data_IF_446786347808
#
_entry.id   IF_446786347808
#
_cell.length_a   1.000
_cell.length_b   1.000
_cell.length_c   1.000
_cell.angle_alpha   90.00
_cell.angle_beta   90.00
_cell.angle_gamma   90.00
#
_symmetry.space_group_name_H-M   'P 1'
#
loop_
_entity.id
_entity.type
_entity.pdbx_description
1 polymer ?
#
# COMPACT_ATOMS: atom_id res chain seq x y z
N UNK A 1 14.27 9.36 12.62
CA UNK A 1 14.75 7.76 12.33
C UNK A 1 15.04 6.43 12.86
N UNK A 2 16.24 7.04 14.27
CA UNK A 2 16.42 6.12 15.36
C UNK A 2 15.82 5.32 16.09
N UNK A 3 14.77 6.70 16.54
CA UNK A 3 13.30 6.26 17.74
C UNK A 3 12.57 5.08 16.67
N UNK A 4 12.29 5.44 15.22
CA UNK A 4 11.42 4.29 14.74
C UNK A 4 12.07 2.89 14.00
N UNK A 5 13.19 2.90 13.86
CA UNK A 5 14.09 1.67 13.99
C UNK A 5 13.55 0.95 15.23
N UNK A 6 13.75 1.65 16.40
CA UNK A 6 14.01 0.59 17.74
C UNK A 6 12.01 0.36 18.11
N UNK A 7 10.85 1.15 17.76
CA UNK A 7 9.59 0.79 17.69
C UNK A 7 9.17 -0.04 16.85
N UNK A 8 9.58 -0.01 15.44
CA UNK A 8 9.48 -1.27 14.85
C UNK A 8 9.10 -2.43 14.99
N UNK A 9 9.99 -2.73 16.29
CA UNK A 9 9.98 -4.25 16.47
C UNK A 9 8.71 -4.94 16.69
N UNK A 10 7.99 -4.33 17.01
CA UNK A 10 6.64 -4.44 17.48
C UNK A 10 5.65 -5.01 16.01
N UNK A 11 5.97 -4.22 15.02
CA UNK A 11 5.62 -4.21 13.41
C UNK A 11 6.60 -4.94 12.79
N UNK A 12 7.25 -5.70 13.69
CA UNK A 12 8.45 -6.52 12.24
C UNK A 12 7.61 -7.95 11.57
N UNK A 13 8.26 -8.16 10.31
CA UNK A 13 7.73 -9.34 10.32
C UNK A 13 7.24 -8.98 8.58
N UNK A 14 7.21 -10.21 8.05
CA UNK A 14 6.11 -10.48 7.01
C UNK A 14 4.81 -10.20 6.70
N UNK A 15 3.99 -9.34 6.00
CA UNK A 15 2.99 -9.13 5.79
C UNK A 15 2.09 -9.90 4.59
N UNK A 16 1.32 -9.79 4.12
CA UNK A 16 0.14 -9.96 3.13
C UNK A 16 -0.35 -8.73 3.10
N UNK A 17 -0.48 -7.94 1.95
CA UNK A 17 -1.43 -6.84 2.06
C UNK A 17 -2.81 -6.91 0.47
N UNK A 18 -3.52 -6.51 1.34
CA UNK A 18 -4.98 -6.40 0.08
C UNK A 18 -5.13 -5.09 -0.61
N UNK A 19 -5.43 -4.92 -1.38
CA UNK A 19 -5.70 -3.55 -2.20
C UNK A 19 -6.34 -3.71 -3.20
N UNK A 20 -7.20 -3.10 -3.92
CA UNK A 20 -7.44 -2.70 -5.11
C UNK A 20 -6.57 -2.43 -5.93
N UNK A 21 -6.69 -3.48 -7.07
CA UNK A 21 -5.72 -3.42 -8.69
C UNK A 21 -6.73 -1.96 -9.42
N UNK A 22 -5.12 -1.21 -9.76
CA UNK A 22 -5.14 -0.30 -10.46
C UNK A 22 -6.12 -0.52 -11.79
N UNK A 23 -5.42 -2.33 -12.47
CA UNK A 23 -5.44 -2.53 -13.74
C UNK A 23 -7.03 -2.83 -14.33
N UNK A 24 -7.36 -3.66 -13.40
CA UNK A 24 -8.49 -4.47 -13.39
C UNK A 24 -9.29 -4.65 -11.87
N UNK A 25 -10.55 -5.43 -12.12
CA UNK A 25 -11.79 -5.23 -10.84
C UNK A 25 -11.18 -6.59 -9.96
N UNK A 26 -9.79 -6.99 -9.46
CA UNK A 26 -9.61 -7.86 -8.88
C UNK A 26 -8.36 -7.32 -7.37
N UNK A 27 -8.68 -8.33 -6.68
CA UNK A 27 -7.50 -8.15 -5.36
C UNK A 27 -6.45 -8.49 -5.76
N UNK A 28 -5.97 -7.15 -5.50
CA UNK A 28 -4.31 -7.40 -5.57
C UNK A 28 -3.33 -7.94 -3.97
N UNK A 29 -3.13 -8.61 -4.16
CA UNK A 29 -2.20 -9.51 -3.26
C UNK A 29 -0.98 -9.50 -3.03
N UNK A 30 -0.41 -8.59 -2.38
CA UNK A 30 1.25 -8.33 -2.14
C UNK A 30 2.22 -8.51 -1.07
N UNK A 31 2.89 -9.00 -0.37
CA UNK A 31 4.14 -9.21 0.19
C UNK A 31 4.90 -8.39 0.59
N UNK A 32 4.46 -7.78 1.68
CA UNK A 32 5.82 -6.71 2.46
C UNK A 32 6.62 -6.88 3.32
N UNK A 33 7.87 -7.16 3.26
CA UNK A 33 8.99 -7.11 4.89
C UNK A 33 9.18 -5.74 5.28
N UNK A 34 8.83 -5.86 6.89
CA UNK A 34 9.14 -4.65 7.48
C UNK A 34 10.39 -5.27 8.55
N UNK A 35 11.09 -4.78 8.49
CA UNK A 35 12.22 -5.23 9.62
C UNK A 35 13.36 -3.51 9.79
N UNK A 36 14.00 -3.70 11.17
CA UNK A 36 14.80 -2.24 11.01
C UNK A 36 15.71 -2.83 9.85
N UNK A 37 16.79 -2.07 9.95
CA UNK A 37 17.55 -1.80 8.67
C UNK A 37 18.61 -2.70 9.26
N UNK A 38 19.87 -3.51 8.95
CA UNK A 38 21.09 -4.23 9.58
C UNK A 38 22.10 -2.98 10.57
N UNK A 39 22.04 -1.73 9.93
CA UNK A 39 22.53 -0.31 10.91
C UNK A 39 21.63 -0.20 12.22
N UNK A 40 20.31 -0.15 11.99
CA UNK A 40 19.48 0.06 12.96
C UNK A 40 19.24 1.49 13.38
N UNK A 41 19.74 2.24 12.70
CA UNK A 41 18.98 3.83 11.95
C UNK A 41 18.02 3.96 11.05
N UNK A 42 17.23 3.01 10.93
CA UNK A 42 16.06 3.59 9.74
C UNK A 42 15.45 2.10 9.95
N UNK A 43 13.81 2.26 9.14
CA UNK A 43 13.27 1.29 8.86
C UNK A 43 13.42 0.94 7.23
N UNK A 44 13.90 -0.45 7.39
CA UNK A 44 13.54 -0.85 5.87
C UNK A 44 12.47 -1.84 5.79
N UNK A 45 12.04 -1.15 4.42
CA UNK A 45 10.50 -2.08 3.90
C UNK A 45 10.65 -2.63 2.41
N UNK A 46 10.56 -4.32 2.37
CA UNK A 46 10.57 -4.58 0.77
C UNK A 46 9.45 -5.34 0.63
N UNK A 47 9.34 -5.11 -0.54
CA UNK A 47 7.53 -5.27 -1.15
C UNK A 47 7.88 -5.81 -2.49
N UNK A 48 7.09 -6.93 -2.77
CA UNK A 48 7.25 -7.90 -3.80
C UNK A 48 5.69 -7.55 -4.30
N UNK A 49 5.55 -6.88 -5.76
CA UNK A 49 4.61 -6.29 -6.34
C UNK A 49 3.91 -7.78 -7.19
N UNK A 50 2.72 -7.64 -7.73
CA UNK A 50 1.60 -8.46 -8.31
C UNK A 50 2.48 -8.68 -9.21
N UNK A 51 3.65 -8.13 -9.90
CA UNK A 51 4.05 -8.55 -10.84
C UNK A 51 5.58 -9.40 -10.95
N UNK A 52 5.79 -9.61 -9.63
CA UNK A 52 6.97 -9.89 -9.11
C UNK A 52 8.21 -9.10 -9.73
N UNK A 53 8.00 -7.58 -9.09
CA UNK A 53 9.26 -7.06 -9.15
C UNK A 53 9.30 -6.52 -7.52
N UNK A 54 10.42 -6.72 -7.07
CA UNK A 54 10.54 -6.45 -5.76
C UNK A 54 11.34 -5.11 -5.58
N UNK A 55 10.63 -3.94 -4.55
CA UNK A 55 10.66 -2.99 -4.72
C UNK A 55 11.53 -2.49 -2.86
N UNK A 56 12.01 -1.87 -2.59
CA UNK A 56 12.86 -1.41 -1.80
C UNK A 56 12.07 0.27 -1.17
N UNK A 57 12.14 0.52 0.10
CA UNK A 57 11.37 1.62 0.76
C UNK A 57 12.02 1.66 1.87
N UNK A 58 11.34 2.98 2.98
CA UNK A 58 11.62 2.95 3.82
C UNK A 58 10.11 3.58 4.89
N UNK A 59 10.76 3.47 6.29
CA UNK A 59 9.05 3.77 7.17
C UNK A 59 9.55 4.45 8.30
N UNK A 60 8.60 4.86 8.34
CA UNK A 60 8.86 5.99 9.61
C UNK A 60 7.16 5.42 10.56
N UNK A 61 7.65 5.27 12.07
CA UNK A 61 6.92 4.69 12.91
C UNK A 61 6.87 5.68 13.61
N UNK A 62 5.50 6.08 14.06
CA UNK A 62 5.19 7.12 15.31
C UNK A 62 4.49 6.18 16.44
N UNK A 63 4.57 5.47 17.73
CA UNK A 63 4.52 5.07 18.33
C UNK A 63 2.77 5.47 18.58
N UNK A 64 1.87 3.98 18.54
CA UNK A 64 0.84 3.57 18.68
C UNK A 64 -0.04 4.73 18.04
N UNK A 65 0.33 5.44 16.88
CA UNK A 65 -0.42 6.26 16.50
C UNK A 65 -0.38 5.94 14.80
N UNK A 66 0.79 5.63 14.20
CA UNK A 66 0.73 6.44 12.70
C UNK A 66 1.65 5.17 12.16
N UNK A 67 2.01 4.53 11.05
CA UNK A 67 3.27 4.42 10.42
C UNK A 67 3.17 5.02 8.87
N UNK A 68 4.18 5.78 8.36
CA UNK A 68 4.02 6.00 7.00
C UNK A 68 5.42 5.42 6.04
N UNK A 69 5.09 4.56 5.15
CA UNK A 69 5.94 3.71 4.64
C UNK A 69 6.11 4.38 2.85
N UNK A 70 7.43 4.57 2.70
CA UNK A 70 8.14 5.09 1.30
C UNK A 70 8.53 4.15 0.56
N UNK A 71 8.07 4.40 -0.90
CA UNK A 71 8.91 3.69 -2.06
C UNK A 71 8.55 4.56 -3.22
N UNK A 72 9.70 4.42 -3.81
CA UNK A 72 10.22 5.28 -5.18
C UNK A 72 10.02 4.17 -6.58
N UNK A 73 8.66 4.38 -7.22
CA UNK A 73 8.45 3.65 -7.81
C UNK A 73 9.51 3.28 -9.73
N UNK A 74 10.26 4.24 -9.22
CA UNK A 74 11.29 4.88 -10.41
C UNK A 74 12.12 4.93 -9.98
N UNK A 75 13.19 4.41 -11.01
CA UNK A 75 14.82 4.47 -10.82
C UNK A 75 15.01 6.07 -10.42
N UNK A 76 16.58 6.36 -10.20
CA UNK A 76 16.86 7.62 -9.83
C UNK A 76 17.72 8.02 -11.06
N UNK A 77 17.08 9.74 -11.88
CA UNK A 77 16.76 10.24 -10.69
C UNK A 77 15.84 10.77 -10.50
N UNK A 78 14.45 10.09 -11.11
CA UNK A 78 12.84 10.31 -10.84
C UNK A 78 12.72 9.92 -9.68
N UNK A 79 11.59 10.94 -9.44
CA UNK A 79 10.71 10.64 -8.22
C UNK A 79 8.96 10.35 -8.74
N UNK A 80 8.88 8.77 -8.06
CA UNK A 80 7.46 8.33 -8.23
C UNK A 80 6.96 7.86 -6.89
N UNK A 81 7.17 9.06 -5.76
CA UNK A 81 6.64 8.40 -4.69
C UNK A 81 5.60 7.73 -4.27
N UNK A 82 5.35 6.20 -3.88
CA UNK A 82 4.22 5.59 -2.96
C UNK A 82 4.56 5.76 -1.47
N UNK A 83 3.30 6.16 -1.24
CA UNK A 83 3.40 6.37 0.46
C UNK A 83 1.96 5.47 0.84
N UNK A 84 1.97 4.84 2.07
CA UNK A 84 0.96 3.71 2.42
C UNK A 84 1.42 4.44 3.93
N UNK A 85 0.00 5.04 4.47
CA UNK A 85 -0.19 5.50 5.66
C UNK A 85 -0.92 4.17 6.24
N UNK A 86 -0.23 4.03 7.76
CA UNK A 86 -1.18 2.63 8.56
C UNK A 86 -1.27 3.35 9.27
N UNK A 87 -2.58 3.20 10.54
CA UNK A 87 -3.44 2.96 11.82
C UNK A 87 -2.25 2.03 12.34
N UNK A 88 -1.57 2.38 13.47
CA UNK A 88 -1.17 1.66 14.45
C UNK A 88 -2.13 1.62 15.39
N UNK A 89 -2.11 0.40 16.00
CA UNK A 89 -2.83 -0.02 17.29
C UNK A 89 -2.23 0.10 18.53
N UNK A 90 -3.01 0.67 19.85
CA UNK A 90 -2.38 -0.04 20.88
C UNK A 90 -2.21 -0.87 21.52
N UNK A 91 -1.76 -1.92 20.87
CA UNK A 91 -1.74 -3.39 21.25
C UNK A 91 -0.11 -3.40 20.47
N UNK A 92 0.87 -3.97 21.46
CA UNK A 92 2.17 -5.11 20.44
C UNK A 92 1.49 -6.07 19.87
N UNK A 93 2.59 -6.05 18.29
CA UNK A 93 2.58 -7.26 17.42
C UNK A 93 0.92 -7.76 17.14
N UNK A 94 0.65 -6.65 16.68
CA UNK A 94 -0.45 -6.50 15.75
C UNK A 94 -0.60 -7.31 14.56
N UNK A 95 -1.80 -8.31 14.37
CA UNK A 95 -1.84 -9.41 13.13
C UNK A 95 -2.53 -8.83 12.02
N UNK A 96 -2.82 -7.52 12.73
CA UNK A 96 -3.91 -7.02 11.83
C UNK A 96 -3.69 -4.93 11.34
N UNK A 97 -3.47 -4.49 10.56
CA UNK A 97 -3.02 -2.97 10.02
C UNK A 97 -3.60 -2.85 9.06
N UNK A 98 -4.30 -1.56 8.91
CA UNK A 98 -4.91 -1.22 7.82
C UNK A 98 -4.94 0.16 7.86
N UNK A 99 -4.97 0.86 6.04
CA UNK A 99 -4.32 2.01 6.16
C UNK A 99 -4.90 2.43 4.54
N UNK A 100 -4.27 3.89 4.19
CA UNK A 100 -4.36 4.51 2.46
C UNK A 100 -3.27 4.30 1.92
N UNK A 101 -3.32 3.36 1.33
CA UNK A 101 -2.19 3.68 -0.20
C UNK A 101 -2.10 4.56 -1.05
N UNK A 102 -0.95 5.71 -1.35
CA UNK A 102 -1.47 7.04 -1.74
C UNK A 102 0.07 7.10 -2.88
N UNK A 103 -0.67 7.17 -4.15
CA UNK A 103 0.18 6.94 -5.33
C UNK A 103 -0.24 7.68 -6.31
N UNK A 104 0.40 7.27 -7.67
CA UNK A 104 -0.12 7.86 -8.90
C UNK A 104 -0.69 6.45 -9.55
N UNK A 105 -1.76 7.02 -10.42
CA UNK A 105 -2.59 5.58 -11.16
C UNK A 105 -1.85 5.71 -12.87
N UNK A 106 -2.08 4.92 -13.75
CA UNK A 106 -1.54 4.64 -14.93
C UNK A 106 -1.42 5.87 -16.06
N UNK A 107 -2.56 6.73 -15.56
CA UNK A 107 -2.58 7.86 -16.12
C UNK A 107 -1.96 9.48 -16.11
N UNK A 108 -1.59 8.55 -14.63
CA UNK A 108 -0.49 9.61 -13.82
C UNK A 108 -1.43 11.03 -12.87
N UNK A 109 -2.70 10.41 -12.33
CA UNK A 109 -3.21 11.08 -11.66
C UNK A 109 -3.20 10.15 -10.33
N UNK A 110 -3.41 11.06 -9.59
CA UNK A 110 -3.21 11.25 -7.55
C UNK A 110 -4.63 10.57 -7.12
N UNK A 111 -4.08 9.37 -6.95
CA UNK A 111 -5.32 8.28 -6.19
C UNK A 111 -5.32 7.85 -4.57
N UNK A 112 -5.65 7.38 -3.82
CA UNK A 112 -5.79 7.31 -2.50
C UNK A 112 -6.86 5.66 -2.45
N UNK A 113 -6.18 5.22 -2.29
CA UNK A 113 -7.15 3.55 -2.27
C UNK A 113 -6.99 2.94 -0.71
N UNK A 114 -7.91 2.14 -0.06
CA UNK A 114 -7.77 1.07 1.21
C UNK A 114 -6.40 0.39 1.20
N UNK A 115 -6.13 -0.19 2.10
CA UNK A 115 -4.88 -1.11 2.21
C UNK A 115 -5.07 -1.72 3.61
N UNK A 116 -5.20 -3.23 3.33
CA UNK A 116 -4.99 -3.84 4.62
C UNK A 116 -3.47 -4.83 4.42
N UNK A 117 -2.89 -4.88 5.60
CA UNK A 117 -1.91 -5.51 5.86
C UNK A 117 -2.39 -6.96 6.84
N UNK A 118 -2.15 -8.08 6.51
CA UNK A 118 -2.35 -9.00 7.09
C UNK A 118 -0.87 -9.76 7.99
N UNK A 119 -0.82 -9.83 9.16
CA UNK A 119 0.69 -10.91 9.73
C UNK A 119 0.56 -12.26 9.17
N UNK A 120 1.86 -12.52 8.13
CA UNK A 120 1.80 -13.55 7.65
C UNK A 120 2.56 -14.61 8.60
N UNK A 121 3.91 -13.83 9.19
CA UNK A 121 4.50 -14.17 9.79
C UNK A 121 5.75 -13.23 10.34
N UNK A 122 6.09 -13.33 11.56
CA UNK A 122 7.43 -13.19 12.76
C UNK A 122 8.50 -13.07 11.89
N UNK A 123 8.94 -13.74 11.16
CA UNK A 123 10.05 -14.04 10.49
C UNK A 123 9.61 -11.80 9.64
N UNK A 124 11.52 -11.88 10.00
CA UNK A 124 12.27 -10.90 8.79
C UNK A 124 13.45 -11.25 8.21
N UNK A 125 13.27 -12.30 7.94
CA UNK A 125 14.29 -13.06 6.82
C UNK A 125 13.99 -12.60 5.25
N UNK A 126 15.01 -11.85 4.56
CA UNK A 126 15.19 -11.83 3.18
C UNK A 126 14.85 -13.43 2.28
N UNK A 127 15.27 -14.19 2.71
CA UNK A 127 15.18 -15.29 1.94
C UNK A 127 13.35 -16.02 2.36
N UNK A 128 13.07 -15.88 3.23
CA UNK A 128 11.47 -16.34 3.65
C UNK A 128 10.97 -15.38 2.58
N UNK A 129 11.00 -14.28 3.00
CA UNK A 129 10.50 -13.17 2.00
C UNK A 129 10.33 -13.40 0.59
N UNK A 130 11.43 -13.88 -0.23
CA UNK A 130 11.79 -13.93 -1.59
C UNK A 130 10.67 -15.12 -2.10
N UNK A 131 10.41 -16.25 -1.06
CA UNK A 131 9.77 -17.30 -1.34
C UNK A 131 8.30 -16.97 -1.72
N UNK A 132 7.43 -15.59 -1.31
CA UNK A 132 6.54 -15.43 -1.35
C UNK A 132 6.30 -14.46 -2.84
N UNK A 133 5.23 -14.50 -3.15
CA UNK A 133 4.60 -14.39 -5.00
C UNK A 133 3.38 -13.46 -4.60
N UNK A 134 3.77 -11.96 -5.48
CA UNK A 134 2.56 -10.78 -5.62
C UNK A 134 1.50 -11.95 -6.00
N UNK A 135 0.41 -11.77 -6.44
CA UNK A 135 -0.67 -11.85 -7.42
C UNK A 135 -1.88 -10.87 -7.73
N UNK A 136 -2.64 -10.87 -8.71
CA UNK A 136 -3.85 -10.59 -8.90
C UNK A 136 -5.11 -11.78 -9.12
N UNK A 137 -5.86 -11.33 -7.81
CA UNK A 137 -6.71 -12.60 -7.68
C UNK A 137 -8.33 -12.23 -8.20
N UNK A 138 -8.92 -12.30 -9.44
CA UNK A 138 -10.30 -11.98 -9.65
C UNK A 138 -11.29 -12.84 -8.74
N UNK A 139 -12.39 -11.45 -8.73
CA UNK A 139 -13.44 -11.98 -7.84
C UNK A 139 -14.10 -13.03 -7.86
N UNK A 140 -14.33 -13.73 -8.67
CA UNK A 140 -14.71 -15.41 -9.15
C UNK A 140 -13.87 -16.13 -8.42
N UNK A 141 -12.81 -16.08 -8.33
CA UNK A 141 -11.67 -17.15 -7.63
C UNK A 141 -11.39 -16.52 -6.18
N UNK A 142 -11.96 -15.86 -5.42
CA UNK A 142 -11.96 -15.40 -4.16
C UNK A 142 -12.04 -16.39 -3.39
N UNK A 143 -10.97 -16.99 -2.15
CA UNK A 143 -11.65 -17.82 -1.44
C UNK A 143 -12.24 -17.29 -0.47
N UNK A 144 -12.86 -17.93 0.90
CA UNK A 144 -14.04 -17.26 1.78
C UNK A 144 -13.21 -16.21 2.87
N UNK A 145 -11.60 -17.01 2.63
CA UNK A 145 -10.99 -15.91 3.77
C UNK A 145 -10.65 -14.55 2.98
N UNK A 146 -10.36 -14.89 1.76
CA UNK A 146 -10.36 -13.47 1.11
C UNK A 146 -11.28 -12.54 0.70
N UNK A 147 -12.72 -13.19 0.67
CA UNK A 147 -13.93 -12.31 0.55
C UNK A 147 -14.03 -11.15 1.52
N UNK A 148 -14.04 -11.14 2.62
CA UNK A 148 -14.13 -10.00 3.73
C UNK A 148 -12.98 -8.94 3.26
N UNK A 149 -11.69 -9.21 2.78
CA UNK A 149 -10.73 -8.05 2.67
C UNK A 149 -10.92 -7.42 1.02
N UNK A 150 -11.60 -8.14 0.00
CA UNK A 150 -11.83 -8.08 -0.80
C UNK A 150 -13.12 -6.31 -0.77
N UNK A 151 -14.14 -7.09 -0.12
CA UNK A 151 -14.91 -6.41 0.43
C UNK A 151 -14.89 -5.64 0.92
N UNK A 152 -13.47 -5.09 2.15
CA UNK A 152 -13.31 -4.18 2.72
C UNK A 152 -12.26 -2.99 1.78
N UNK A 153 -11.59 -3.48 0.90
CA UNK A 153 -10.80 -2.82 -0.19
C UNK A 153 -11.07 -2.06 -1.19
N UNK A 154 -12.06 -2.85 -2.16
CA UNK A 154 -12.39 -3.19 -3.30
C UNK A 154 -13.88 -2.49 -3.81
N UNK A 155 -15.31 -1.89 -3.02
CA UNK A 155 -15.95 -1.96 -3.41
C UNK A 155 -15.49 -0.30 -3.60
N UNK A 156 -17.53 0.49 -4.29
CA UNK A 156 -17.18 1.80 -4.70
C UNK A 156 -16.78 2.58 -4.09
N UNK A 157 -16.42 3.64 -4.03
CA UNK A 157 -15.82 4.44 -2.90
C UNK A 157 -14.57 4.15 -1.81
N UNK A 158 -14.32 2.75 -1.80
CA UNK A 158 -13.19 2.64 -1.39
C UNK A 158 -11.55 3.41 -1.42
N UNK A 159 -11.61 4.08 -2.59
CA UNK A 159 -10.48 5.03 -2.99
C UNK A 159 -10.85 6.46 -3.69
N UNK A 160 -10.62 7.23 -3.92
CA UNK A 160 -10.46 8.82 -4.23
C UNK A 160 -9.64 8.82 -5.34
N UNK A 161 -10.00 9.51 -6.24
CA UNK A 161 -8.71 9.85 -7.17
C UNK A 161 -9.10 11.13 -8.01
N UNK A 162 -8.30 11.65 -8.53
CA UNK A 162 -8.62 13.13 -9.61
C UNK A 162 -8.51 12.80 -10.84
N UNK A 163 -8.75 13.30 -11.65
CA UNK A 163 -8.14 13.43 -13.36
C UNK A 163 -8.40 14.50 -13.86
N UNK A 164 -7.57 14.31 -15.03
CA UNK A 164 -6.96 15.62 -15.90
C UNK A 164 -8.89 15.31 -16.99
N UNK A 165 -9.19 16.54 -17.04
CA UNK A 165 -10.06 17.08 -18.18
C UNK A 165 -9.71 17.31 -19.24
N UNK A 166 -10.45 17.05 -19.85
CA UNK A 166 -10.12 16.62 -21.54
C UNK A 166 -10.31 18.17 -21.80
N UNK A 167 -8.96 18.56 -22.85
CA UNK A 167 -9.19 20.07 -23.22
C UNK A 167 -9.74 21.75 -21.63
N UNK A 168 -9.40 21.30 -20.67
CA UNK A 168 -9.77 22.03 -19.78
C UNK A 168 -9.77 23.83 -19.92
N UNK A 169 -10.88 24.32 -19.19
CA UNK A 169 -10.96 25.76 -19.09
C UNK A 169 -10.42 26.50 -18.44
N UNK A 170 -9.92 25.68 -16.84
CA UNK A 170 -9.14 26.26 -15.89
C UNK A 170 -10.08 26.81 -15.17
N UNK A 171 -11.42 26.27 -14.82
CA UNK A 171 -12.32 27.07 -14.34
C UNK A 171 -13.32 26.51 -13.55
N UNK A 172 -14.68 26.57 -12.72
CA UNK A 172 -15.17 26.01 -11.68
C UNK A 172 -15.70 25.00 -12.83
N UNK A 173 -16.09 25.07 -13.86
CA UNK A 173 -16.90 23.86 -14.44
C UNK A 173 -15.79 23.18 -14.71
N UNK A 174 -14.65 23.07 -15.10
CA UNK A 174 -13.74 21.16 -15.20
C UNK A 174 -13.85 21.13 -13.88
N UNK A 175 -14.50 21.51 -12.82
CA UNK A 175 -14.90 20.74 -11.36
C UNK A 175 -15.83 20.00 -11.55
N UNK A 176 -16.68 20.49 -12.37
CA UNK A 176 -18.30 19.53 -12.17
C UNK A 176 -18.06 18.53 -13.51
N UNK A 177 -16.99 18.98 -14.12
CA UNK A 177 -16.98 18.05 -15.46
C UNK A 177 -16.17 16.66 -14.86
N UNK A 178 -15.13 16.69 -13.93
CA UNK A 178 -14.26 16.02 -13.12
C UNK A 178 -15.28 15.23 -12.78
N UNK A 179 -16.14 15.72 -11.90
CA UNK A 179 -16.92 14.95 -10.56
C UNK A 179 -17.97 13.84 -11.82
N UNK A 180 -18.82 14.45 -13.08
CA UNK A 180 -19.68 13.57 -13.40
C UNK A 180 -18.55 12.23 -14.29
N UNK A 181 -17.56 12.56 -14.65
CA UNK A 181 -16.24 11.98 -15.05
C UNK A 181 -15.78 10.85 -13.91
N UNK A 182 -15.61 10.91 -12.87
CA UNK A 182 -15.60 10.30 -11.97
C UNK A 182 -16.46 9.38 -11.76
N UNK A 183 -18.28 9.70 -12.13
CA UNK A 183 -19.29 9.22 -11.56
C UNK A 183 -19.36 9.25 -9.79
N UNK A 184 -18.94 10.42 -9.14
CA UNK A 184 -19.30 11.24 -7.93
C UNK A 184 -19.97 12.60 -8.13
#
# INVERSE_FOLDING_TARGET
MLHSAQEVYNYSGIYISYSLSSSSNALKVEPYLITPADSNDHVKVVHMSAYNTTHFGTAIFNNHQNAYIFFNEREAPQLALSTIYLQLPMYDFPHLLKGLYLCLDYNRNPIARRILFIKHSDSTSMDDFLELKGQLIPQDQLTDEQRPYYNYTCQPGDFIKTCSVPSPLLNAKDLEREKRMLEI
#
